data_IF_539544138635
#
_entry.id   IF_539544138635
#
_cell.length_a   1.000
_cell.length_b   1.000
_cell.length_c   1.000
_cell.angle_alpha   90.00
_cell.angle_beta   90.00
_cell.angle_gamma   90.00
#
_symmetry.space_group_name_H-M   'P 1'
#
loop_
_entity.id
_entity.type
_entity.pdbx_description
1 polymer ?
#
# COMPACT_ATOMS: atom_id res chain seq x y z
N UNK A 1 75.80 28.98 -52.69
CA UNK A 1 74.95 28.12 -53.35
C UNK A 1 75.32 27.12 -53.29
N UNK A 2 74.93 25.90 -52.03
CA UNK A 2 76.02 24.63 -52.21
C UNK A 2 74.64 23.52 -52.74
N UNK A 3 74.71 22.46 -53.42
CA UNK A 3 74.19 21.69 -54.26
C UNK A 3 73.19 20.86 -53.23
N UNK A 4 73.20 21.20 -51.88
CA UNK A 4 72.45 20.67 -51.02
C UNK A 4 71.03 21.22 -50.84
N UNK A 5 71.12 22.81 -50.96
CA UNK A 5 69.86 23.06 -50.59
C UNK A 5 68.95 22.94 -52.33
N UNK A 6 69.15 22.56 -53.72
CA UNK A 6 68.85 22.17 -54.50
C UNK A 6 67.77 21.09 -54.24
N UNK A 7 68.76 20.10 -53.55
CA UNK A 7 68.00 18.53 -53.15
C UNK A 7 66.92 18.90 -51.96
N UNK A 8 66.95 19.81 -51.03
CA UNK A 8 66.16 19.40 -50.12
C UNK A 8 65.06 20.46 -50.55
N UNK A 9 65.14 21.60 -51.53
CA UNK A 9 63.90 22.33 -52.42
C UNK A 9 63.04 21.29 -53.25
N UNK A 10 63.79 20.11 -54.02
CA UNK A 10 63.19 19.12 -54.59
C UNK A 10 62.53 17.89 -54.03
N UNK A 11 63.01 17.86 -52.45
CA UNK A 11 62.43 17.06 -52.09
C UNK A 11 61.22 17.64 -51.31
N UNK A 12 61.09 18.65 -50.93
CA UNK A 12 60.09 19.55 -50.51
C UNK A 12 59.14 19.64 -51.34
N UNK A 13 59.28 20.03 -53.02
CA UNK A 13 58.20 19.66 -53.66
C UNK A 13 58.09 18.47 -53.94
N UNK A 14 58.48 17.12 -54.08
CA UNK A 14 57.79 16.12 -53.66
C UNK A 14 57.08 15.65 -52.29
N UNK A 15 57.10 16.03 -51.07
CA UNK A 15 56.31 16.38 -50.25
C UNK A 15 54.33 16.98 -50.65
N UNK A 16 54.68 17.84 -51.38
CA UNK A 16 53.59 19.14 -51.46
C UNK A 16 52.89 18.11 -52.31
N UNK A 17 53.39 17.07 -53.53
CA UNK A 17 52.74 16.68 -54.66
C UNK A 17 51.67 15.11 -53.69
N UNK A 18 52.25 14.75 -52.80
CA UNK A 18 51.11 13.99 -51.92
C UNK A 18 49.85 14.27 -51.31
N UNK A 19 49.20 15.09 -52.26
CA UNK A 19 47.66 15.48 -51.97
C UNK A 19 46.99 13.78 -51.86
N UNK A 20 46.82 13.22 -51.18
CA UNK A 20 45.81 11.77 -51.28
C UNK A 20 44.02 12.26 -51.63
N UNK A 21 44.07 11.69 -52.79
CA UNK A 21 42.34 11.54 -53.21
C UNK A 21 41.46 11.67 -51.86
N UNK A 22 40.57 12.38 -52.12
CA UNK A 22 39.58 11.93 -50.97
C UNK A 22 38.80 10.81 -51.36
N UNK A 23 38.73 9.93 -50.37
CA UNK A 23 38.01 8.72 -50.59
C UNK A 23 36.50 8.73 -50.51
N UNK A 24 35.76 8.76 -51.67
CA UNK A 24 34.62 8.85 -51.75
C UNK A 24 33.67 7.72 -51.28
N UNK A 25 33.52 7.46 -49.73
CA UNK A 25 32.80 6.24 -49.15
C UNK A 25 32.68 7.07 -47.95
N UNK A 26 31.03 7.29 -49.10
CA UNK A 26 29.93 7.32 -48.04
C UNK A 26 28.87 7.49 -48.64
N UNK A 27 28.12 8.14 -49.59
CA UNK A 27 27.16 8.68 -49.96
C UNK A 27 26.18 8.44 -51.54
N UNK A 28 27.01 7.31 -52.33
CA UNK A 28 26.75 6.99 -53.76
C UNK A 28 27.19 5.95 -53.81
N UNK A 29 27.44 5.18 -52.77
CA UNK A 29 27.78 3.47 -53.30
C UNK A 29 26.26 2.82 -53.70
N UNK A 30 25.37 3.33 -53.43
CA UNK A 30 24.13 2.66 -53.34
C UNK A 30 23.11 3.22 -54.51
N UNK A 31 22.75 2.59 -56.06
CA UNK A 31 22.36 3.43 -56.79
C UNK A 31 20.75 3.66 -56.09
N UNK A 32 19.99 4.67 -56.09
CA UNK A 32 18.66 5.15 -55.56
C UNK A 32 17.66 3.43 -56.09
N UNK A 33 17.94 2.65 -57.00
CA UNK A 33 17.14 1.66 -57.03
C UNK A 33 17.57 0.72 -56.32
N UNK A 34 18.42 0.23 -55.79
CA UNK A 34 19.24 -0.61 -54.43
C UNK A 34 18.62 -0.64 -53.22
N UNK A 35 18.59 0.63 -53.11
CA UNK A 35 17.91 0.85 -51.25
C UNK A 35 16.63 -0.21 -51.67
N UNK A 36 16.73 -0.97 -50.38
CA UNK A 36 15.69 -2.07 -49.87
C UNK A 36 14.49 -1.06 -49.65
N UNK A 37 13.33 -0.83 -49.90
CA UNK A 37 12.29 -0.17 -49.47
C UNK A 37 12.20 -0.13 -48.29
N UNK A 38 12.79 0.46 -47.56
CA UNK A 38 12.92 1.18 -45.95
C UNK A 38 12.28 2.31 -46.43
N UNK A 39 11.02 2.20 -46.63
CA UNK A 39 10.28 3.84 -45.84
C UNK A 39 10.48 4.10 -44.67
N UNK A 40 11.87 5.10 -44.50
CA UNK A 40 12.18 5.93 -43.34
C UNK A 40 11.02 6.79 -42.90
N UNK A 41 10.35 6.71 -42.05
CA UNK A 41 8.94 7.97 -41.39
C UNK A 41 9.32 8.05 -40.08
N UNK A 42 10.23 9.74 -40.20
CA UNK A 42 10.65 9.75 -38.90
C UNK A 42 9.80 10.42 -38.17
N UNK A 43 8.63 10.93 -38.66
CA UNK A 43 7.29 11.69 -38.52
C UNK A 43 6.48 10.81 -38.39
N UNK A 44 5.98 10.28 -37.16
CA UNK A 44 4.75 9.54 -36.93
C UNK A 44 4.15 10.73 -35.31
N UNK A 45 2.70 10.87 -35.89
CA UNK A 45 1.98 11.42 -34.84
C UNK A 45 1.49 10.12 -33.54
N UNK A 46 1.98 10.07 -32.25
CA UNK A 46 0.99 8.91 -31.30
C UNK A 46 -0.22 10.30 -31.18
N UNK A 47 -1.67 9.53 -31.51
CA UNK A 47 -3.11 9.73 -30.55
C UNK A 47 -3.08 9.32 -29.33
N UNK A 48 -2.32 9.48 -28.11
CA UNK A 48 -2.96 8.82 -26.88
C UNK A 48 -3.96 9.61 -26.59
N UNK A 49 -5.48 8.74 -25.93
CA UNK A 49 -6.35 8.84 -25.26
C UNK A 49 -6.48 8.41 -23.90
N UNK A 50 -6.78 9.00 -22.98
CA UNK A 50 -7.00 8.61 -21.54
C UNK A 50 -8.04 7.32 -21.46
N UNK A 51 -8.52 6.31 -21.55
CA UNK A 51 -9.48 5.60 -20.91
C UNK A 51 -10.07 5.34 -19.90
N UNK A 52 -10.78 6.53 -19.45
CA UNK A 52 -10.99 6.26 -18.02
C UNK A 52 -11.46 4.63 -17.87
N UNK A 53 -10.78 3.30 -16.94
CA UNK A 53 -11.27 2.50 -16.39
C UNK A 53 -12.37 2.70 -15.32
N UNK A 54 -12.95 1.90 -15.46
CA UNK A 54 -14.49 1.47 -14.48
C UNK A 54 -14.00 1.28 -13.10
N UNK A 55 -14.84 1.24 -11.48
CA UNK A 55 -14.60 0.63 -10.76
C UNK A 55 -13.72 -0.73 -10.52
N UNK A 56 -12.56 -0.77 -9.58
CA UNK A 56 -11.92 -1.99 -9.94
C UNK A 56 -12.73 -3.18 -8.51
N UNK A 57 -12.73 -4.23 -8.95
CA UNK A 57 -12.67 -5.45 -7.81
C UNK A 57 -12.36 -5.25 -6.46
N UNK A 58 -12.18 -5.08 -5.22
CA UNK A 58 -11.12 -4.77 -4.35
C UNK A 58 -11.37 -6.07 -3.29
N UNK A 59 -12.38 -7.07 -3.35
CA UNK A 59 -12.92 -7.74 -2.39
C UNK A 59 -12.00 -8.92 -2.15
N UNK A 60 -10.82 -9.31 -3.23
CA UNK A 60 -10.31 -10.70 -3.56
C UNK A 60 -9.01 -11.08 -3.66
N UNK A 61 -8.67 -9.34 -2.74
CA UNK A 61 -7.13 -9.03 -2.72
C UNK A 61 -6.14 -9.72 -1.50
N UNK A 62 -5.12 -10.19 -1.17
CA UNK A 62 -4.55 -10.71 0.02
C UNK A 62 -3.72 -9.11 0.45
N UNK A 63 -3.40 -8.11 -0.18
CA UNK A 63 -2.73 -6.94 -0.03
C UNK A 63 -4.01 -5.36 -0.30
N UNK A 64 -3.93 -4.88 0.63
CA UNK A 64 -4.74 -4.16 0.34
C UNK A 64 -4.25 -2.63 0.73
N UNK A 65 -4.79 -1.68 -0.01
CA UNK A 65 -3.96 -0.44 0.37
C UNK A 65 -4.57 0.41 1.63
N UNK A 66 -4.14 1.28 2.32
CA UNK A 66 -4.37 2.23 3.13
C UNK A 66 -3.64 3.33 3.19
N UNK A 67 -4.65 4.56 2.95
CA UNK A 67 -4.45 5.73 3.58
C UNK A 67 -4.56 6.87 2.31
N UNK A 68 -3.66 7.98 2.00
CA UNK A 68 -3.75 8.61 1.10
C UNK A 68 -2.94 8.86 0.80
N UNK A 69 -2.82 9.79 -0.66
CA UNK A 69 -2.00 9.93 -1.82
C UNK A 69 -2.11 11.38 -2.18
N UNK A 70 -1.25 12.42 -2.36
CA UNK A 70 -1.59 13.02 -3.51
C UNK A 70 0.11 12.96 -4.18
N UNK A 71 -0.09 13.00 -5.46
CA UNK A 71 1.34 13.10 -6.00
C UNK A 71 0.77 13.80 -7.82
N UNK A 72 1.43 14.30 -7.72
CA UNK A 72 1.52 15.73 -9.42
C UNK A 72 0.94 14.87 -10.49
N UNK A 73 1.65 13.59 -10.88
CA UNK A 73 1.16 12.60 -12.10
C UNK A 73 -0.45 11.90 -12.08
N UNK A 74 -0.48 11.70 -10.64
CA UNK A 74 -1.88 10.38 -10.44
C UNK A 74 -2.86 11.08 -9.62
N UNK A 75 -2.97 12.56 -9.42
CA UNK A 75 -3.66 13.29 -8.26
C UNK A 75 -3.91 12.69 -6.87
N UNK A 76 -5.04 12.75 -6.05
CA UNK A 76 -5.28 12.57 -5.01
C UNK A 76 -6.50 11.27 -5.27
N UNK A 77 -5.64 10.37 -4.11
CA UNK A 77 -6.14 9.30 -3.90
C UNK A 77 -6.41 8.48 -2.53
N UNK A 78 -7.47 8.13 -2.17
CA UNK A 78 -7.79 7.51 -1.23
C UNK A 78 -7.95 6.29 -0.52
N UNK A 79 -7.60 5.14 0.33
CA UNK A 79 -7.85 4.05 0.83
C UNK A 79 -8.35 3.57 1.73
N UNK A 80 -9.31 3.41 2.05
CA UNK A 80 -10.21 2.53 3.14
C UNK A 80 -10.08 1.08 3.35
N UNK A 81 -10.01 0.51 4.58
CA UNK A 81 -9.63 -0.92 4.30
C UNK A 81 -11.29 -0.96 5.27
N UNK A 82 -11.86 -1.60 4.89
CA UNK A 82 -13.47 -2.34 5.61
C UNK A 82 -13.19 -3.68 6.23
N UNK A 83 -13.23 -4.14 6.97
CA UNK A 83 -13.09 -5.75 7.85
C UNK A 83 -14.33 -6.33 8.42
N UNK A 84 -14.49 -7.53 8.46
CA UNK A 84 -15.60 -8.39 9.26
C UNK A 84 -14.23 -8.91 10.22
N UNK A 85 -15.01 -8.52 11.76
CA UNK A 85 -14.51 -9.24 12.48
C UNK A 85 -14.83 -10.45 12.97
N UNK A 86 -14.38 -11.61 13.27
CA UNK A 86 -14.55 -12.77 13.40
C UNK A 86 -13.95 -13.33 15.02
N UNK A 87 -15.33 -14.38 15.62
CA UNK A 87 -14.98 -14.91 17.01
C UNK A 87 -13.69 -16.27 16.31
N UNK A 88 -12.87 -15.81 17.75
CA UNK A 88 -11.67 -16.79 16.80
C UNK A 88 -12.75 -18.37 17.46
N UNK A 89 -13.45 -18.55 18.79
CA UNK A 89 -13.85 -20.11 18.94
C UNK A 89 -14.95 -19.70 19.23
N UNK A 90 -15.68 -20.50 19.09
CA UNK A 90 -17.23 -20.80 20.18
C UNK A 90 -17.05 -20.71 21.54
N UNK A 91 -18.26 -20.43 22.31
CA UNK A 91 -18.27 -19.98 23.08
C UNK A 91 -16.56 -19.63 24.08
N UNK A 92 -16.18 -18.80 23.81
CA UNK A 92 -14.87 -17.92 23.90
C UNK A 92 -15.28 -17.54 25.41
N UNK A 93 -14.50 -17.86 26.53
CA UNK A 93 -14.64 -17.51 27.70
C UNK A 93 -13.47 -16.69 28.28
N UNK A 94 -13.78 -15.58 28.53
CA UNK A 94 -12.72 -14.99 29.31
C UNK A 94 -12.09 -15.04 30.56
N UNK A 95 -12.88 -16.12 31.02
CA UNK A 95 -12.18 -15.79 32.18
C UNK A 95 -13.55 -15.34 33.06
N UNK A 96 -13.75 -15.61 35.01
CA UNK A 96 -14.04 -14.60 36.08
C UNK A 96 -13.91 -13.31 35.87
N UNK A 97 -14.97 -12.19 35.93
CA UNK A 97 -14.41 -10.97 36.46
C UNK A 97 -13.63 -10.35 35.54
N UNK A 98 -13.78 -10.54 34.13
CA UNK A 98 -12.89 -9.86 33.05
C UNK A 98 -12.68 -8.59 32.95
N UNK A 99 -11.67 -7.97 33.73
CA UNK A 99 -11.33 -6.21 33.57
C UNK A 99 -10.17 -5.56 32.12
N UNK A 100 -11.19 -5.05 31.17
CA UNK A 100 -10.49 -4.43 30.33
C UNK A 100 -9.00 -3.55 30.64
N UNK A 101 -8.57 -3.66 30.01
CA UNK A 101 -6.95 -2.91 29.71
C UNK A 101 -6.92 -2.28 28.49
N UNK A 102 -6.94 -3.18 27.14
CA UNK A 102 -7.54 -2.17 26.09
C UNK A 102 -7.79 -3.11 25.06
N UNK A 103 -7.91 -2.06 24.05
CA UNK A 103 -8.60 -3.39 22.58
C UNK A 103 -7.87 -2.49 21.78
N UNK A 104 -6.69 -3.41 20.83
CA UNK A 104 -5.99 -2.88 19.93
C UNK A 104 -6.67 -3.35 18.56
N UNK A 105 -6.70 -2.56 17.99
CA UNK A 105 -6.57 -3.00 16.01
C UNK A 105 -5.19 -3.44 15.42
N UNK A 106 -4.63 -4.42 14.83
CA UNK A 106 -3.79 -4.79 14.55
C UNK A 106 -3.72 -5.10 12.73
N UNK A 107 -2.74 -4.55 12.20
CA UNK A 107 -2.42 -4.61 10.95
C UNK A 107 -1.00 -4.84 10.53
N UNK A 108 -0.81 -6.09 9.93
CA UNK A 108 0.96 -6.59 9.51
C UNK A 108 0.90 -5.85 8.00
N UNK A 109 2.56 -4.96 8.14
CA UNK A 109 2.37 -4.25 6.97
C UNK A 109 2.98 -5.25 6.05
N UNK A 110 2.54 -5.10 4.57
CA UNK A 110 3.13 -5.82 3.71
C UNK A 110 3.80 -4.87 2.99
N UNK A 111 3.70 -3.75 2.81
CA UNK A 111 4.79 -2.86 1.74
C UNK A 111 4.06 -1.47 2.31
N UNK A 112 4.36 -0.37 1.36
CA UNK A 112 4.62 0.62 0.98
C UNK A 112 4.97 1.47 -0.32
N UNK A 113 3.82 2.58 -0.80
CA UNK A 113 4.17 3.14 -1.96
C UNK A 113 4.09 4.73 -1.66
N UNK A 114 5.16 5.16 -2.35
CA UNK A 114 5.34 6.94 -2.06
C UNK A 114 6.42 7.18 -1.33
N UNK A 115 6.16 8.14 -0.27
CA UNK A 115 7.50 8.80 0.29
C UNK A 115 7.26 8.31 1.90
N UNK A 116 8.33 7.00 2.28
CA UNK A 116 8.37 6.61 3.32
C UNK A 116 8.40 7.28 4.46
N UNK A 117 8.98 9.15 4.28
CA UNK A 117 8.72 9.41 6.04
C UNK A 117 7.23 10.13 5.80
N UNK A 118 6.38 10.29 4.48
CA UNK A 118 4.96 10.93 5.21
C UNK A 118 3.83 10.64 5.85
N UNK A 119 3.74 11.53 6.36
CA UNK A 119 2.63 10.97 7.91
C UNK A 119 1.20 10.48 7.44
N UNK A 120 0.90 10.24 8.48
CA UNK A 120 -0.21 9.24 8.39
C UNK A 120 -1.39 9.82 8.92
N UNK A 121 -2.59 9.44 9.58
CA UNK A 121 -3.27 10.27 10.08
C UNK A 121 -4.95 8.77 10.04
N UNK A 122 -5.41 8.49 11.06
CA UNK A 122 -6.38 7.08 10.59
C UNK A 122 -7.52 7.30 11.89
N UNK A 123 -8.55 7.48 11.18
CA UNK A 123 -10.11 7.13 12.69
C UNK A 123 -10.24 5.14 11.92
N UNK A 124 -10.75 4.92 13.33
CA UNK A 124 -11.91 3.63 12.75
C UNK A 124 -13.09 3.73 13.52
N UNK A 125 -14.12 3.26 12.85
CA UNK A 125 -15.46 3.33 12.71
C UNK A 125 -16.30 1.98 12.90
N UNK A 126 -17.09 2.04 13.37
CA UNK A 126 -17.78 0.34 13.68
C UNK A 126 -18.47 0.00 12.43
N UNK A 127 -18.51 -1.08 11.50
CA UNK A 127 -19.52 -1.49 10.74
C UNK A 127 -20.84 -1.65 10.76
N UNK A 128 -22.21 -0.75 10.02
CA UNK A 128 -23.58 -0.79 10.72
C UNK A 128 -23.90 -2.21 9.91
N UNK A 129 -23.75 -2.49 8.55
CA UNK A 129 -23.72 -3.30 7.47
C UNK A 129 -23.23 -4.26 7.59
N UNK A 130 -24.00 -5.86 7.04
CA UNK A 130 -22.88 -7.19 7.01
C UNK A 130 -22.51 -7.24 5.86
N UNK A 131 -20.80 -7.50 6.20
CA UNK A 131 -20.25 -7.88 5.46
C UNK A 131 -20.50 -9.20 4.38
N UNK A 132 -20.71 -9.18 3.49
CA UNK A 132 -20.44 -10.76 2.80
C UNK A 132 -19.62 -11.09 1.64
N UNK A 133 -18.59 -12.37 2.03
CA UNK A 133 -17.75 -13.06 1.44
C UNK A 133 -18.74 -12.90 -0.42
N UNK A 134 -20.18 -13.74 -0.33
CA UNK A 134 -20.54 -13.82 -1.69
C UNK A 134 -20.72 -12.62 -2.45
N UNK A 135 -20.54 -11.37 -1.78
CA UNK A 135 -20.62 -10.18 -3.00
C UNK A 135 -19.62 -9.44 -3.31
N UNK A 136 -19.30 -8.74 -4.41
CA UNK A 136 -18.02 -8.22 -5.24
C UNK A 136 -18.34 -6.57 -4.28
N UNK A 137 -16.81 -6.65 -3.47
CA UNK A 137 -17.03 -4.84 -3.45
C UNK A 137 -15.83 -4.17 -4.61
N UNK A 138 -16.04 -2.80 -4.89
CA UNK A 138 -15.81 -1.92 -5.60
C UNK A 138 -15.00 -1.30 -5.43
N UNK A 139 -13.40 -0.52 -5.64
CA UNK A 139 -13.37 0.71 -5.06
C UNK A 139 -14.20 1.92 -4.66
N UNK A 140 -15.42 2.40 -5.29
CA UNK A 140 -16.07 3.55 -4.94
C UNK A 140 -17.35 2.72 -3.64
N UNK A 141 -17.33 1.75 -4.13
CA UNK A 141 -18.43 1.02 -3.15
C UNK A 141 -18.30 1.30 -1.65
N UNK A 142 -19.80 2.32 -0.59
CA UNK A 142 -19.92 2.54 0.54
C UNK A 142 -20.36 1.47 1.03
N UNK A 143 -19.80 1.14 2.73
CA UNK A 143 -20.55 0.43 3.49
C UNK A 143 -20.65 1.49 4.81
N UNK A 144 -22.35 1.47 5.03
CA UNK A 144 -22.47 1.84 6.12
C UNK A 144 -21.74 2.38 7.55
N UNK A 145 -21.54 3.12 7.98
CA UNK A 145 -20.76 2.93 9.16
C UNK A 145 -21.37 3.99 10.49
N UNK A 146 -21.28 3.95 11.05
CA UNK A 146 -21.19 4.54 12.87
C UNK A 146 -20.73 6.39 12.76
N UNK A 147 -21.27 7.15 12.75
CA UNK A 147 -20.67 8.41 12.89
C UNK A 147 -19.54 8.58 13.50
N UNK A 148 -19.75 8.34 14.96
CA UNK A 148 -18.54 8.46 15.93
C UNK A 148 -17.42 7.32 15.74
N UNK A 149 -16.15 8.20 15.69
CA UNK A 149 -14.74 7.40 15.86
C UNK A 149 -14.49 6.58 17.22
N UNK A 150 -14.05 5.34 16.92
CA UNK A 150 -13.91 4.39 18.14
C UNK A 150 -12.62 4.30 17.89
N UNK A 151 -11.50 4.94 17.06
CA UNK A 151 -9.97 4.72 17.45
C UNK A 151 -9.45 6.04 16.39
N UNK A 152 -8.23 6.05 16.96
CA UNK A 152 -7.67 6.73 16.04
C UNK A 152 -5.96 6.94 16.54
N UNK A 153 -5.03 7.30 15.67
CA UNK A 153 -3.79 6.99 15.43
C UNK A 153 -3.28 8.31 14.16
N UNK A 154 -2.96 9.38 14.87
CA UNK A 154 -2.70 10.75 14.46
C UNK A 154 -1.09 10.93 14.24
N UNK A 155 -0.94 11.43 13.30
CA UNK A 155 0.20 11.64 12.67
C UNK A 155 2.47 11.36 13.20
N UNK A 156 1.73 9.59 12.42
CA UNK A 156 2.69 8.89 12.42
C UNK A 156 3.51 8.43 11.42
N UNK A 157 4.36 7.78 11.33
CA UNK A 157 5.12 7.58 10.32
C UNK A 157 5.35 6.05 10.12
N UNK A 158 4.59 5.03 9.22
CA UNK A 158 4.95 3.99 9.26
C UNK A 158 6.20 3.69 9.13
N UNK A 159 6.56 2.65 9.84
CA UNK A 159 8.01 1.87 10.14
C UNK A 159 7.68 0.63 9.83
N UNK A 160 8.29 -0.15 8.50
CA UNK A 160 8.08 -1.45 7.96
C UNK A 160 9.29 -2.04 8.36
N UNK A 161 10.34 -1.72 8.95
CA UNK A 161 11.75 -2.63 9.31
C UNK A 161 11.76 -2.88 10.57
N UNK A 162 11.41 -1.92 11.08
CA UNK A 162 11.51 -2.09 12.69
C UNK A 162 10.59 -2.97 13.77
N UNK A 163 11.00 -4.09 14.48
CA UNK A 163 10.09 -4.50 15.00
C UNK A 163 9.38 -3.78 16.14
N UNK A 164 7.84 -4.63 16.72
CA UNK A 164 7.29 -3.66 17.73
C UNK A 164 7.22 -4.61 19.04
N UNK A 165 7.70 -4.08 20.22
CA UNK A 165 7.78 -4.69 21.34
C UNK A 165 6.05 -4.45 22.03
N UNK A 166 5.99 -5.68 22.33
CA UNK A 166 4.25 -6.17 22.91
C UNK A 166 4.06 -7.24 23.91
N UNK A 167 4.14 -6.70 25.46
CA UNK A 167 4.10 -7.18 26.70
C UNK A 167 5.41 -7.92 26.49
N UNK A 168 6.37 -7.22 26.09
CA UNK A 168 7.75 -7.57 26.57
C UNK A 168 8.29 -8.67 25.15
N UNK A 169 7.22 -9.32 24.27
CA UNK A 169 7.91 -10.09 23.19
C UNK A 169 8.46 -9.07 21.96
N UNK A 170 9.06 -9.49 20.91
CA UNK A 170 9.13 -9.12 20.08
C UNK A 170 8.45 -9.32 18.77
N UNK A 171 7.76 -8.29 18.12
CA UNK A 171 7.02 -8.79 16.75
C UNK A 171 7.02 -8.13 15.56
N UNK A 172 6.89 -8.57 14.15
CA UNK A 172 7.19 -7.84 13.09
C UNK A 172 6.44 -6.47 13.17
N UNK A 173 7.08 -5.99 12.29
CA UNK A 173 6.74 -4.76 12.05
C UNK A 173 4.99 -4.55 11.94
N UNK A 174 4.35 -3.58 12.36
CA UNK A 174 2.84 -3.74 12.32
C UNK A 174 2.26 -2.39 13.32
N UNK A 175 0.83 -1.94 12.61
CA UNK A 175 0.02 -1.06 12.35
C UNK A 175 -0.75 -1.37 13.67
N UNK A 176 -0.61 -0.26 14.65
CA UNK A 176 -1.66 -0.24 16.22
C UNK A 176 -1.96 0.62 16.02
N UNK A 177 -3.91 0.41 16.21
CA UNK A 177 -4.94 1.80 16.70
C UNK A 177 -5.23 1.18 17.74
N UNK A 178 -5.45 1.70 18.95
CA UNK A 178 -5.90 1.27 19.97
C UNK A 178 -7.27 2.05 19.64
N UNK A 179 -8.27 1.40 20.75
CA UNK A 179 -10.36 1.67 20.14
C UNK A 179 -10.30 2.09 21.41
N UNK A 180 -11.11 2.71 21.61
CA UNK A 180 -11.92 3.44 22.67
C UNK A 180 -12.33 1.95 24.09
N UNK A 181 -11.91 2.67 25.32
CA UNK A 181 -12.48 1.90 26.72
C UNK A 181 -13.83 0.88 26.44
N UNK A 182 -14.42 2.37 26.14
CA UNK A 182 -15.95 1.76 25.71
C UNK A 182 -16.31 1.01 24.96
N UNK A 183 -15.96 0.64 23.96
CA UNK A 183 -15.86 -0.38 22.77
C UNK A 183 -15.23 -2.16 23.57
N UNK A 184 -14.11 -1.62 24.07
CA UNK A 184 -13.59 -2.64 24.70
C UNK A 184 -14.17 -3.56 25.74
N UNK A 185 -14.92 -2.36 26.74
CA UNK A 185 -15.63 -3.04 27.98
C UNK A 185 -16.60 -3.28 27.27
N UNK A 186 -17.54 -3.59 26.16
CA UNK A 186 -18.65 -3.83 25.12
C UNK A 186 -18.03 -5.88 25.31
N UNK A 187 -16.74 -6.19 25.65
CA UNK A 187 -16.21 -7.45 25.36
C UNK A 187 -16.13 -7.96 26.55
N UNK A 188 -16.00 -6.93 27.31
CA UNK A 188 -15.30 -7.85 28.62
C UNK A 188 -16.80 -8.01 29.56
N UNK A 189 -17.44 -7.13 29.55
CA UNK A 189 -18.81 -6.96 30.45
C UNK A 189 -20.47 -7.41 29.83
N UNK A 190 -21.15 -7.43 30.52
CA UNK A 190 -22.79 -8.21 30.07
C UNK A 190 -22.68 -9.74 29.46
N UNK A 191 -23.70 -10.07 28.96
CA UNK A 191 -23.81 -11.47 28.18
C UNK A 191 -22.88 -12.46 27.55
N UNK A 192 -22.30 -13.29 27.84
CA UNK A 192 -21.57 -13.93 27.23
C UNK A 192 -22.22 -14.53 26.04
N UNK A 193 -23.65 -14.38 25.78
CA UNK A 193 -24.15 -15.17 24.81
C UNK A 193 -23.40 -14.20 23.20
N UNK A 194 -23.04 -13.08 23.60
CA UNK A 194 -22.29 -12.36 22.25
C UNK A 194 -21.21 -13.50 21.40
N UNK A 195 -20.52 -14.45 22.50
CA UNK A 195 -19.03 -15.36 22.13
C UNK A 195 -19.75 -16.64 21.78
N UNK A 196 -20.79 -17.28 21.86
CA UNK A 196 -21.71 -18.24 21.99
C UNK A 196 -20.64 -18.80 20.45
N UNK A 197 -21.39 -18.18 19.16
CA UNK A 197 -20.84 -18.69 17.62
C UNK A 197 -21.01 -16.88 16.72
N UNK A 198 -20.53 -17.55 15.77
CA UNK A 198 -20.07 -16.71 14.87
C UNK A 198 -21.19 -15.41 14.26
N UNK A 199 -22.62 -15.93 14.39
CA UNK A 199 -24.15 -15.59 14.14
C UNK A 199 -24.26 -14.51 15.22
N UNK A 200 -24.31 -15.17 16.72
CA UNK A 200 -24.08 -13.67 17.79
C UNK A 200 -22.94 -13.09 18.08
N UNK A 201 -21.78 -13.25 17.46
CA UNK A 201 -20.75 -12.30 17.42
C UNK A 201 -20.98 -11.26 16.19
N UNK A 202 -21.69 -12.51 15.22
CA UNK A 202 -21.56 -10.90 14.20
C UNK A 202 -22.70 -10.04 14.26
N UNK A 203 -23.60 -10.36 15.27
CA UNK A 203 -24.57 -9.01 15.67
C UNK A 203 -24.33 -8.53 16.69
N UNK A 204 -23.41 -8.90 17.41
CA UNK A 204 -22.60 -7.91 18.54
C UNK A 204 -21.56 -7.03 17.72
N UNK A 205 -20.38 -7.34 16.85
CA UNK A 205 -19.61 -6.46 16.21
C UNK A 205 -19.90 -7.27 14.38
N UNK A 206 -20.38 -6.28 13.71
CA UNK A 206 -20.75 -6.89 12.26
C UNK A 206 -18.98 -6.44 11.60
N UNK A 207 -18.44 -5.59 11.89
CA UNK A 207 -17.50 -4.74 11.63
C UNK A 207 -16.29 -3.25 11.94
N UNK A 208 -15.31 -3.15 11.25
CA UNK A 208 -14.70 -2.13 11.15
C UNK A 208 -14.18 -1.51 10.04
N UNK A 209 -14.16 -0.28 9.89
CA UNK A 209 -13.45 -0.10 9.19
C UNK A 209 -12.36 1.46 9.53
N UNK A 210 -10.84 1.18 8.72
CA UNK A 210 -10.19 2.22 9.21
C UNK A 210 -9.98 3.06 7.84
N UNK A 211 -10.20 4.62 8.16
CA UNK A 211 -10.33 5.50 7.22
C UNK A 211 -9.03 6.59 7.44
N UNK A 212 -8.32 6.88 6.20
CA UNK A 212 -7.63 8.12 6.28
C UNK A 212 -8.45 9.35 6.55
N UNK A 213 -7.72 10.04 7.57
CA UNK A 213 -8.16 11.31 8.22
C UNK A 213 -7.16 12.32 7.33
N UNK A 214 -7.98 12.66 6.17
CA UNK A 214 -7.05 13.63 4.95
C UNK A 214 -7.61 15.70 5.87
N UNK A 215 -8.30 15.70 7.25
CA UNK A 215 -8.61 16.97 7.17
C UNK A 215 -7.15 17.75 7.33
N UNK A 216 -6.30 17.39 7.86
CA UNK A 216 -5.17 17.97 8.14
C UNK A 216 -4.67 18.00 6.34
N UNK A 217 -4.88 17.77 5.48
CA UNK A 217 -4.08 17.80 3.89
C UNK A 217 -3.78 15.96 4.11
N UNK A 218 -3.67 15.45 2.46
CA UNK A 218 -3.42 13.84 2.47
C UNK A 218 -1.86 13.71 2.36
N UNK A 219 -1.68 12.67 2.79
CA UNK A 219 -0.04 11.87 2.86
C UNK A 219 0.33 11.91 0.90
N UNK A 220 1.80 11.97 1.25
CA UNK A 220 2.12 11.04 0.00
C UNK A 220 3.34 9.91 0.12
N UNK A 221 1.96 8.76 0.82
CA UNK A 221 2.14 7.76 0.38
C UNK A 221 1.07 6.73 1.33
N UNK A 222 0.94 5.20 0.08
CA UNK A 222 -0.05 4.44 0.87
C UNK A 222 0.41 3.37 1.27
N UNK A 223 0.36 2.86 2.69
CA UNK A 223 0.27 1.48 3.09
C UNK A 223 0.20 0.47 2.47
N UNK A 224 0.53 -0.35 2.38
CA UNK A 224 0.29 -1.89 2.23
C UNK A 224 0.12 -2.63 3.43
N UNK A 225 -1.39 -3.36 3.83
CA UNK A 225 -0.87 -4.48 5.10
C UNK A 225 -1.55 -5.32 4.14
N UNK A 226 -1.65 -6.78 4.89
CA UNK A 226 -2.23 -7.94 4.98
C UNK A 226 -3.19 -8.30 6.32
N UNK A 227 -4.38 -7.73 5.93
CA UNK A 227 -5.19 -8.43 7.02
C UNK A 227 -5.33 -9.48 7.47
N UNK A 228 -5.22 -10.68 6.63
CA UNK A 228 -5.01 -12.11 6.68
C UNK A 228 -4.00 -12.98 7.23
N UNK A 229 -2.59 -11.70 7.77
CA UNK A 229 -1.97 -12.47 8.25
C UNK A 229 -1.75 -12.60 9.83
N UNK A 230 -1.41 -13.83 10.30
CA UNK A 230 -1.68 -14.12 11.51
C UNK A 230 -1.45 -13.31 12.80
N UNK A 231 -0.70 -12.34 12.76
CA UNK A 231 -0.47 -10.90 13.34
C UNK A 231 -1.52 -10.01 12.63
N UNK A 232 -2.47 -9.95 11.78
CA UNK A 232 -3.32 -9.10 12.29
C UNK A 232 -5.18 -9.56 12.82
N UNK A 233 -5.71 -8.43 13.39
CA UNK A 233 -6.91 -8.74 14.11
C UNK A 233 -6.72 -7.98 15.22
N UNK A 234 -8.08 -7.98 15.59
CA UNK A 234 -8.73 -6.89 16.95
C UNK A 234 -8.07 -7.75 18.47
N UNK A 235 -7.25 -7.18 18.81
CA UNK A 235 -6.66 -7.64 20.36
C UNK A 235 -7.15 -7.20 21.09
N UNK A 236 -8.08 -8.07 22.33
CA UNK A 236 -8.15 -7.76 23.71
C UNK A 236 -7.46 -7.77 24.47
N UNK A 237 -6.80 -6.99 24.82
CA UNK A 237 -5.63 -7.63 26.74
C UNK A 237 -6.84 -7.04 27.82
N UNK A 238 -6.47 -7.73 28.55
CA UNK A 238 -7.16 -7.85 29.77
C UNK A 238 -6.83 -8.44 30.80
N UNK A 239 -7.39 -8.70 32.14
CA UNK A 239 -6.78 -9.51 33.02
C UNK A 239 -8.04 -9.52 34.09
N UNK A 240 -8.02 -10.68 34.68
CA UNK A 240 -8.90 -11.25 35.88
C UNK A 240 -8.16 -11.16 36.91
N UNK A 241 -9.22 -12.14 38.03
CA UNK A 241 -8.81 -11.92 39.93
C UNK A 241 -7.65 -12.80 40.11
N UNK A 242 -7.93 -13.85 38.85
CA UNK A 242 -6.79 -15.04 39.16
C UNK A 242 -5.40 -14.65 38.21
N UNK A 243 -5.78 -14.39 37.12
CA UNK A 243 -4.51 -13.61 36.10
C UNK A 243 -4.58 -12.53 35.61
N UNK A 244 -3.35 -11.98 35.20
CA UNK A 244 -3.17 -11.30 34.58
C UNK A 244 -2.30 -10.95 33.17
N UNK A 245 -2.11 -9.98 31.99
CA UNK A 245 -1.64 -9.90 30.95
C UNK A 245 -2.21 -10.99 29.88
N UNK A 246 -3.74 -11.23 29.82
CA UNK A 246 -3.95 -12.03 29.50
C UNK A 246 -4.73 -11.60 28.35
N UNK A 247 -4.59 -12.18 26.84
CA UNK A 247 -5.04 -12.13 25.38
C UNK A 247 -5.87 -12.43 24.61
N UNK A 248 -6.94 -11.68 23.97
CA UNK A 248 -7.88 -12.71 23.28
C UNK A 248 -7.63 -11.81 21.82
N UNK A 249 -7.35 -12.34 20.76
CA UNK A 249 -7.26 -11.92 19.49
C UNK A 249 -8.37 -12.53 18.69
N UNK A 250 -9.36 -11.61 17.59
CA UNK A 250 -10.21 -11.97 17.25
C UNK A 250 -9.72 -11.65 16.01
N UNK A 251 -9.41 -12.83 14.58
CA UNK A 251 -9.00 -12.88 13.54
C UNK A 251 -9.92 -11.56 12.98
N UNK A 252 -9.64 -10.94 11.59
CA UNK A 252 -10.62 -10.35 10.43
C UNK A 252 -10.60 -11.47 9.37
N UNK A 253 -11.53 -11.23 8.70
CA UNK A 253 -12.51 -11.87 7.33
C UNK A 253 -12.89 -10.94 6.66
N UNK A 254 -12.80 -11.45 5.28
CA UNK A 254 -13.69 -10.70 4.02
C UNK A 254 -13.20 -9.18 4.35
N UNK A 255 -11.53 -8.77 4.09
CA UNK A 255 -11.54 -7.69 4.16
C UNK A 255 -12.09 -6.83 2.71
N UNK A 256 -12.21 -5.77 2.52
CA UNK A 256 -12.87 -4.95 1.20
C UNK A 256 -11.99 -3.69 1.25
#
# INVERSE_FOLDING_TARGET
MTRSGWILLLLMMLAAAACRKPTLIGDDLIPPDDYLYSERQDTFSVFTTVLRDDSAVTSNNLFFPLGSLDEEEVGRSTASLYMQVNLPTNNLFLGNNPVLDSLVLVLDYAGLYGDSMAQHSFNVYKVIEPLYASKLYYSDSKVLTLPAAIGRKANFVPNLKDSVTVLGNTMPPQLRIRLTDQLGTEFTEGDTLKFLNDTTFTNFLNGLVVQPDTSGGHSSSMIIVNPYDANSGLTLYYHTDDADSLTAKFPFSGPK
#
